data_IF_506699148303
#
_entry.id   IF_506699148303
#
_cell.length_a   1.000
_cell.length_b   1.000
_cell.length_c   1.000
_cell.angle_alpha   90.00
_cell.angle_beta   90.00
_cell.angle_gamma   90.00
#
_symmetry.space_group_name_H-M   'P 1'
#
loop_
_entity.id
_entity.type
_entity.pdbx_description
1 polymer ?
#
# COMPACT_ATOMS: atom_id res chain seq x y z
N UNK A 1 8.38 -8.35 -63.93
CA UNK A 1 8.28 -8.80 -62.30
C UNK A 1 8.62 -8.22 -61.87
N UNK A 2 7.88 -6.87 -61.18
CA UNK A 2 7.97 -5.87 -60.84
C UNK A 2 8.91 -6.34 -58.98
N UNK A 3 9.75 -6.50 -58.58
CA UNK A 3 10.38 -6.14 -57.62
C UNK A 3 9.55 -5.21 -56.36
N UNK A 4 9.18 -6.28 -55.43
CA UNK A 4 8.88 -5.42 -53.85
C UNK A 4 9.28 -5.06 -53.26
N UNK A 5 9.28 -3.69 -53.27
CA UNK A 5 10.24 -2.98 -52.33
C UNK A 5 10.41 -3.51 -50.97
N UNK A 6 11.59 -3.65 -50.38
CA UNK A 6 12.19 -3.92 -49.44
C UNK A 6 11.70 -3.26 -48.52
N UNK A 7 11.31 -4.68 -47.61
CA UNK A 7 10.78 -4.22 -45.78
C UNK A 7 11.37 -2.76 -45.24
N UNK A 8 10.76 -2.26 -44.39
CA UNK A 8 11.51 -1.22 -43.80
C UNK A 8 11.94 -1.79 -42.55
N UNK A 9 13.63 -1.33 -42.76
CA UNK A 9 14.49 -2.62 -41.94
C UNK A 9 13.52 -1.76 -40.53
N UNK A 10 13.85 -2.56 -39.06
CA UNK A 10 13.16 -2.63 -37.86
C UNK A 10 14.01 -1.04 -37.42
N UNK A 11 13.25 -0.28 -36.84
CA UNK A 11 14.03 0.82 -36.37
C UNK A 11 15.00 0.87 -35.11
N UNK A 12 16.21 1.27 -35.33
CA UNK A 12 17.25 1.01 -34.74
C UNK A 12 17.01 1.47 -33.03
N UNK A 13 17.72 0.41 -31.99
CA UNK A 13 17.89 0.71 -30.43
C UNK A 13 17.59 2.79 -30.42
N UNK A 14 16.60 3.25 -29.83
CA UNK A 14 16.55 4.26 -29.62
C UNK A 14 17.84 5.18 -28.63
N UNK A 15 18.77 6.23 -28.94
CA UNK A 15 19.64 6.33 -27.84
C UNK A 15 18.67 7.21 -27.45
N UNK A 16 18.65 7.15 -25.91
CA UNK A 16 18.50 8.41 -24.81
C UNK A 16 19.51 9.18 -25.12
N UNK A 17 19.27 10.75 -24.89
CA UNK A 17 20.26 11.86 -24.39
C UNK A 17 20.05 12.13 -22.91
N UNK A 18 20.74 12.96 -22.37
CA UNK A 18 20.61 13.05 -20.73
C UNK A 18 19.18 14.25 -20.44
N UNK A 19 18.80 15.00 -21.80
CA UNK A 19 17.70 15.61 -21.79
C UNK A 19 16.15 15.00 -22.36
N UNK A 20 16.79 14.04 -22.48
CA UNK A 20 15.00 13.09 -22.62
C UNK A 20 14.34 12.97 -21.90
N UNK A 21 13.14 13.62 -21.22
CA UNK A 21 12.56 13.66 -20.62
C UNK A 21 11.30 13.02 -21.18
N UNK A 22 11.26 13.11 -22.09
CA UNK A 22 10.11 12.83 -22.83
C UNK A 22 10.10 11.31 -23.26
N UNK A 23 8.59 10.62 -23.46
CA UNK A 23 8.54 9.37 -24.18
C UNK A 23 8.72 9.39 -25.83
N UNK A 24 9.90 8.94 -26.10
CA UNK A 24 10.37 8.96 -27.35
C UNK A 24 9.58 7.48 -28.38
N UNK A 25 9.96 6.35 -27.33
CA UNK A 25 9.29 5.41 -28.54
C UNK A 25 7.98 4.63 -28.11
N UNK A 26 7.42 4.07 -29.26
CA UNK A 26 5.99 3.75 -29.42
C UNK A 26 5.30 3.06 -28.32
N UNK A 27 6.10 2.03 -27.76
CA UNK A 27 5.66 1.51 -26.66
C UNK A 27 6.22 2.35 -25.06
N UNK A 28 6.89 3.13 -25.39
CA UNK A 28 6.81 3.86 -24.00
C UNK A 28 5.92 4.67 -23.90
N UNK A 29 5.60 5.84 -25.17
CA UNK A 29 4.32 6.47 -25.30
C UNK A 29 2.91 5.55 -24.54
N UNK A 30 2.80 4.47 -25.25
CA UNK A 30 2.01 3.54 -24.64
C UNK A 30 1.86 3.09 -23.07
N UNK A 31 3.00 2.92 -22.51
CA UNK A 31 3.34 2.90 -20.82
C UNK A 31 2.54 3.57 -20.11
N UNK A 32 3.49 5.06 -20.99
CA UNK A 32 2.78 6.43 -20.25
C UNK A 32 1.35 6.83 -20.44
N UNK A 33 1.01 6.68 -21.47
CA UNK A 33 -1.07 6.92 -21.13
C UNK A 33 -1.62 5.98 -20.83
N UNK A 34 -0.88 4.21 -20.07
CA UNK A 34 -1.52 3.60 -19.60
C UNK A 34 -0.69 3.95 -18.28
N UNK A 35 0.26 4.47 -17.24
CA UNK A 35 0.29 5.01 -16.36
C UNK A 35 0.19 6.79 -16.10
N UNK A 36 -0.49 7.28 -17.12
CA UNK A 36 -0.91 8.60 -16.99
C UNK A 36 -2.48 8.88 -16.16
N UNK A 37 -3.52 7.99 -16.17
CA UNK A 37 -4.36 7.95 -15.40
C UNK A 37 -4.74 7.10 -14.39
N UNK A 38 -5.08 7.44 -13.02
CA UNK A 38 -5.55 7.06 -11.75
C UNK A 38 -6.19 5.55 -11.92
N UNK A 39 -5.47 4.68 -11.49
CA UNK A 39 -6.53 3.36 -11.16
C UNK A 39 -7.45 3.21 -10.08
N UNK A 40 -9.02 3.54 -10.80
CA UNK A 40 -10.11 3.78 -9.73
C UNK A 40 -10.33 2.41 -9.34
N UNK A 41 -10.40 1.46 -10.27
CA UNK A 41 -10.59 0.11 -10.05
C UNK A 41 -9.95 -0.57 -8.97
N UNK A 42 -8.64 -0.40 -8.79
CA UNK A 42 -7.54 -0.93 -7.81
C UNK A 42 -7.98 -0.03 -6.51
N UNK A 43 -8.38 1.16 -6.62
CA UNK A 43 -8.57 1.97 -5.38
C UNK A 43 -9.84 1.87 -4.66
N UNK A 44 -10.90 1.77 -5.49
CA UNK A 44 -12.16 1.41 -5.05
C UNK A 44 -12.24 -0.36 -4.47
N UNK A 45 -11.18 -1.53 -4.55
CA UNK A 45 -11.09 -2.50 -5.00
C UNK A 45 -10.90 -2.48 -3.11
N UNK A 46 -9.62 -1.41 -3.10
CA UNK A 46 -9.00 -1.31 -1.70
C UNK A 46 -9.81 -0.54 -0.57
N UNK A 47 -10.69 0.41 -1.22
CA UNK A 47 -11.84 0.77 -0.80
C UNK A 47 -12.85 0.68 0.11
N UNK A 48 -13.15 -0.61 -0.88
CA UNK A 48 -14.28 -1.83 -0.41
C UNK A 48 -13.74 -2.40 1.26
N UNK A 49 -12.95 -2.75 0.67
CA UNK A 49 -12.09 -3.64 1.42
C UNK A 49 -12.14 -3.30 2.96
N UNK A 50 -11.30 -1.80 3.00
CA UNK A 50 -11.77 -0.90 4.58
C UNK A 50 -12.96 -0.91 4.48
N UNK A 51 -13.90 -0.50 4.16
CA UNK A 51 -15.39 -0.54 4.89
C UNK A 51 -15.82 -2.13 5.10
N UNK A 52 -15.57 -3.09 4.53
CA UNK A 52 -15.88 -4.56 4.83
C UNK A 52 -15.06 -4.99 6.07
N UNK A 53 -13.94 -4.39 6.21
CA UNK A 53 -12.88 -4.79 7.46
C UNK A 53 -13.81 -3.78 8.95
N UNK A 54 -14.40 -2.35 8.59
CA UNK A 54 -15.15 -2.06 9.54
C UNK A 54 -16.34 -2.49 9.85
N UNK A 55 -17.27 -3.12 8.98
CA UNK A 55 -18.44 -3.78 9.04
C UNK A 55 -18.07 -4.76 9.74
N UNK A 56 -17.57 -5.92 9.19
CA UNK A 56 -16.76 -7.17 9.96
C UNK A 56 -16.44 -6.76 11.29
N UNK A 57 -15.92 -5.82 12.01
CA UNK A 57 -15.69 -5.40 13.06
C UNK A 57 -16.63 -5.43 14.26
N UNK A 58 -17.20 -4.15 13.90
CA UNK A 58 -18.47 -4.14 14.02
C UNK A 58 -19.77 -5.21 13.99
N UNK A 59 -20.07 -5.67 13.65
CA UNK A 59 -21.20 -6.40 13.03
C UNK A 59 -20.94 -7.74 13.78
N UNK A 60 -19.01 -8.19 13.70
CA UNK A 60 -18.83 -9.59 13.96
C UNK A 60 -18.41 -9.43 15.38
N UNK A 61 -16.97 -9.04 15.41
CA UNK A 61 -15.89 -9.27 16.34
C UNK A 61 -15.97 -8.62 17.23
N UNK A 62 -16.78 -7.38 17.65
CA UNK A 62 -17.55 -6.83 18.82
C UNK A 62 -18.79 -7.43 19.18
N UNK A 63 -19.51 -7.93 18.52
CA UNK A 63 -20.75 -8.96 18.94
C UNK A 63 -20.30 -10.03 20.04
N UNK A 64 -19.24 -10.67 19.58
CA UNK A 64 -19.03 -11.93 20.05
C UNK A 64 -18.39 -11.84 21.33
N UNK A 65 -17.30 -10.27 21.69
CA UNK A 65 -16.86 -10.41 22.94
C UNK A 65 -18.26 -9.78 23.44
N UNK A 66 -19.32 -9.13 23.30
CA UNK A 66 -20.28 -9.18 24.68
C UNK A 66 -21.14 -10.13 24.77
N UNK A 67 -21.23 -10.68 23.74
CA UNK A 67 -22.23 -11.94 24.19
C UNK A 67 -21.73 -13.28 25.22
N UNK A 68 -20.21 -13.75 25.49
CA UNK A 68 -19.49 -14.03 26.03
C UNK A 68 -19.96 -13.40 27.08
N UNK A 69 -19.71 -12.12 27.50
CA UNK A 69 -19.21 -11.50 28.74
C UNK A 69 -20.40 -11.45 29.85
N UNK A 70 -21.77 -11.74 28.60
CA UNK A 70 -23.37 -11.80 29.68
C UNK A 70 -23.45 -13.69 30.10
N UNK A 71 -22.80 -14.77 29.65
CA UNK A 71 -23.15 -15.92 30.01
C UNK A 71 -22.04 -16.48 31.15
N UNK A 72 -20.86 -15.84 31.47
CA UNK A 72 -20.20 -16.18 32.47
C UNK A 72 -20.40 -15.20 33.29
N UNK A 73 -21.41 -14.57 34.43
CA UNK A 73 -21.72 -14.55 35.60
C UNK A 73 -20.88 -15.22 36.89
N UNK A 74 -20.16 -15.85 36.88
CA UNK A 74 -19.56 -16.71 37.76
C UNK A 74 -18.20 -16.02 37.94
N UNK A 75 -18.05 -16.31 39.77
CA UNK A 75 -16.78 -15.72 40.28
C UNK A 75 -15.75 -16.38 39.97
N UNK A 76 -15.79 -17.42 39.76
CA UNK A 76 -14.25 -18.24 38.22
C UNK A 76 -14.45 -17.57 37.26
N UNK A 77 -15.42 -17.26 36.74
CA UNK A 77 -14.71 -16.37 35.09
C UNK A 77 -14.27 -14.62 35.55
N UNK A 78 -14.24 -14.12 36.96
CA UNK A 78 -13.67 -13.09 36.97
C UNK A 78 -12.53 -13.38 37.82
N UNK A 79 -11.99 -14.19 38.19
CA UNK A 79 -10.51 -15.05 38.66
C UNK A 79 -10.15 -15.55 36.69
N UNK A 80 -10.64 -15.95 36.29
CA UNK A 80 -9.79 -16.28 34.95
C UNK A 80 -9.67 -15.22 34.23
N UNK A 81 -10.18 -13.88 34.54
CA UNK A 81 -10.31 -12.58 33.65
C UNK A 81 -9.57 -11.92 34.14
N UNK A 82 -8.67 -12.19 35.68
CA UNK A 82 -7.58 -11.02 36.15
C UNK A 82 -6.71 -12.39 36.29
N UNK A 83 -6.05 -13.22 35.80
CA UNK A 83 -5.28 -13.95 35.55
C UNK A 83 -4.68 -14.27 33.89
N UNK A 84 -4.96 -13.37 33.08
CA UNK A 84 -4.77 -13.80 32.09
C UNK A 84 -4.98 -14.12 30.72
N UNK A 85 -6.30 -14.51 30.49
CA UNK A 85 -6.96 -15.88 29.68
C UNK A 85 -7.23 -14.97 28.30
N UNK A 86 -6.28 -14.60 27.26
CA UNK A 86 -5.81 -14.03 26.25
C UNK A 86 -7.38 -14.45 25.17
N UNK A 87 -8.04 -15.19 25.67
CA UNK A 87 -8.92 -15.44 24.20
C UNK A 87 -10.37 -14.92 24.44
N UNK A 88 -10.43 -13.87 25.29
CA UNK A 88 -11.61 -13.32 25.10
C UNK A 88 -11.76 -11.44 24.74
N UNK A 89 -10.29 -11.11 24.53
CA UNK A 89 -9.68 -9.82 24.27
C UNK A 89 -9.57 -10.25 22.07
N UNK A 90 -9.12 -11.25 21.88
CA UNK A 90 -8.63 -11.92 20.74
C UNK A 90 -9.72 -11.58 19.82
N UNK A 91 -10.79 -10.97 19.41
CA UNK A 91 -11.44 -11.00 18.61
C UNK A 91 -11.89 -9.60 18.49
N UNK A 92 -11.97 -8.74 19.27
CA UNK A 92 -11.67 -7.23 19.23
C UNK A 92 -10.71 -6.59 18.91
N UNK A 93 -9.06 -7.24 19.47
CA UNK A 93 -7.72 -7.07 18.87
C UNK A 93 -8.23 -7.60 17.44
N UNK A 94 -8.78 -9.05 17.09
CA UNK A 94 -8.33 -8.90 15.01
C UNK A 94 -8.97 -7.98 14.00
N UNK A 95 -10.10 -7.82 15.24
CA UNK A 95 -10.97 -6.75 14.07
C UNK A 95 -10.30 -5.29 13.75
N UNK A 96 -9.65 -4.72 15.03
CA UNK A 96 -8.45 -3.69 15.36
C UNK A 96 -7.81 -3.83 14.18
N UNK A 97 -7.16 -5.09 13.94
CA UNK A 97 -5.85 -5.42 13.52
C UNK A 97 -6.36 -5.64 12.16
N UNK A 98 -7.54 -6.10 11.30
CA UNK A 98 -8.19 -6.06 9.82
C UNK A 98 -7.94 -4.55 9.77
N UNK A 99 -8.85 -3.69 10.48
CA UNK A 99 -8.78 -2.18 10.36
C UNK A 99 -7.57 -1.62 9.91
N UNK A 100 -6.67 -1.82 11.09
CA UNK A 100 -5.00 -1.29 10.44
C UNK A 100 -4.82 -1.77 9.77
N UNK A 101 -4.71 -2.82 9.43
CA UNK A 101 -4.48 -3.55 7.51
C UNK A 101 -5.01 -3.43 6.37
N UNK A 102 -6.14 -3.20 6.39
CA UNK A 102 -7.10 -2.44 4.93
C UNK A 102 -6.77 -0.79 5.01
N UNK A 103 -6.63 0.02 6.02
CA UNK A 103 -6.00 1.37 6.51
C UNK A 103 -4.79 1.19 5.88
N UNK A 104 -3.82 0.13 5.86
CA UNK A 104 -2.65 0.51 5.64
C UNK A 104 -2.34 0.03 4.52
N UNK A 105 -3.14 -1.13 3.69
CA UNK A 105 -3.04 -1.15 2.45
C UNK A 105 -4.10 -0.06 1.59
N UNK A 106 -4.74 0.99 1.78
CA UNK A 106 -5.67 1.78 1.14
C UNK A 106 -4.67 3.09 0.78
N UNK A 107 -3.34 3.91 1.81
CA UNK A 107 -2.93 4.52 1.86
C UNK A 107 -1.91 4.08 1.13
N UNK A 108 -1.09 2.91 1.30
CA UNK A 108 -0.20 2.51 0.35
C UNK A 108 -0.36 2.18 -1.41
N UNK A 109 -2.03 1.78 -1.45
CA UNK A 109 -2.36 1.91 -2.28
C UNK A 109 -2.45 3.06 -3.33
N UNK A 110 -3.41 3.64 -2.61
CA UNK A 110 -3.24 5.59 -3.06
C UNK A 110 -2.14 5.54 -3.79
N UNK A 111 -1.23 5.72 -2.99
CA UNK A 111 0.41 5.69 -3.85
C UNK A 111 0.54 5.75 -5.01
N UNK A 112 0.53 4.38 -5.08
CA UNK A 112 0.62 3.29 -6.20
C UNK A 112 -0.18 3.38 -7.32
N UNK A 113 -1.46 3.72 -6.78
CA UNK A 113 -2.65 3.89 -7.70
C UNK A 113 -2.96 4.87 -9.01
N UNK A 114 -1.87 6.07 -8.12
CA UNK A 114 -1.96 7.72 -8.81
C UNK A 114 -1.05 7.74 -10.12
N UNK A 115 -1.33 8.56 -11.07
CA UNK A 115 -0.74 8.73 -12.18
C UNK A 115 0.95 9.04 -12.19
N UNK A 116 1.50 8.06 -12.81
CA UNK A 116 2.80 8.06 -12.75
C UNK A 116 3.60 9.11 -13.74
N UNK A 117 3.11 8.76 -14.64
CA UNK A 117 3.29 9.69 -16.05
C UNK A 117 2.72 10.85 -16.56
N UNK A 118 2.94 11.61 -17.29
CA UNK A 118 2.70 12.73 -18.40
C UNK A 118 3.49 12.86 -19.90
N UNK A 119 2.44 13.01 -20.38
CA UNK A 119 3.13 12.87 -22.18
C UNK A 119 4.46 14.29 -22.39
N UNK A 120 4.64 14.51 -21.16
CA UNK A 120 5.52 15.37 -21.23
C UNK A 120 6.89 15.00 -20.08
N UNK A 121 6.54 13.95 -19.04
CA UNK A 121 7.64 13.57 -18.43
C UNK A 121 7.66 12.53 -18.45
N UNK A 122 8.62 11.63 -18.51
CA UNK A 122 8.33 9.73 -18.36
C UNK A 122 8.74 9.57 -17.34
N UNK A 123 8.15 8.65 -16.85
CA UNK A 123 8.88 8.45 -15.13
C UNK A 123 9.41 7.66 -14.89
N UNK A 124 10.90 7.95 -14.05
CA UNK A 124 12.11 7.36 -13.59
C UNK A 124 12.81 8.34 -13.62
N UNK A 125 13.99 8.49 -13.05
CA UNK A 125 14.56 9.25 -13.01
C UNK A 125 15.68 9.31 -14.61
N UNK A 126 16.27 10.43 -14.95
CA UNK A 126 16.94 11.03 -16.39
C UNK A 126 18.03 9.61 -16.22
N UNK A 127 18.12 9.17 -17.60
CA UNK A 127 19.23 8.38 -17.59
C UNK A 127 19.94 8.13 -17.47
N UNK A 128 20.90 9.23 -16.82
CA UNK A 128 22.26 9.95 -16.15
C UNK A 128 22.05 9.64 -14.68
N UNK A 129 21.19 10.05 -14.01
CA UNK A 129 21.08 10.87 -12.59
C UNK A 129 20.30 9.68 -11.54
N UNK A 130 20.84 9.17 -10.82
CA UNK A 130 20.65 8.76 -9.56
C UNK A 130 19.27 7.55 -9.94
N UNK A 131 19.23 6.22 -9.93
CA UNK A 131 18.28 5.30 -8.91
C UNK A 131 17.70 6.02 -7.92
N UNK A 132 16.43 6.67 -7.59
CA UNK A 132 15.42 7.23 -6.85
C UNK A 132 15.24 6.03 -6.57
N UNK A 133 15.66 5.34 -5.03
CA UNK A 133 14.90 4.45 -4.47
C UNK A 133 13.47 4.74 -4.26
N UNK A 134 12.89 3.93 -4.56
CA UNK A 134 10.97 3.79 -4.14
C UNK A 134 10.89 3.90 -2.72
N UNK A 135 11.96 2.94 -2.16
CA UNK A 135 11.96 2.98 -0.54
C UNK A 135 11.68 3.52 0.76
N UNK A 136 11.88 5.14 0.32
CA UNK A 136 11.71 6.13 1.57
C UNK A 136 10.49 6.16 1.24
N UNK A 137 9.62 6.89 0.26
CA UNK A 137 8.18 6.93 0.17
C UNK A 137 7.27 6.20 0.63
N UNK A 138 8.09 4.59 0.17
CA UNK A 138 7.09 3.64 1.26
C UNK A 138 6.99 3.19 2.32
N UNK A 139 8.11 3.53 3.13
CA UNK A 139 8.46 3.30 4.61
C UNK A 139 8.02 4.68 5.30
N UNK A 140 8.07 6.19 4.31
CA UNK A 140 6.75 7.43 5.00
C UNK A 140 5.71 6.69 4.85
N UNK A 141 4.96 6.32 3.96
CA UNK A 141 3.78 5.73 4.00
C UNK A 141 3.09 4.88 4.85
N UNK A 142 4.17 4.00 5.27
CA UNK A 142 3.97 3.08 6.20
C UNK A 142 4.08 3.29 7.09
N UNK A 143 4.50 4.39 8.04
CA UNK A 143 4.82 4.87 8.91
C UNK A 143 3.89 6.08 9.32
N UNK A 144 2.93 6.69 8.20
CA UNK A 144 2.08 6.97 8.44
C UNK A 144 0.87 6.52 8.53
N UNK A 145 0.88 5.08 7.88
CA UNK A 145 0.19 4.26 8.09
C UNK A 145 -0.10 3.82 9.37
N UNK A 146 0.72 3.52 9.97
CA UNK A 146 0.84 2.72 11.02
C UNK A 146 0.33 4.00 12.33
N UNK A 147 0.58 5.30 12.29
CA UNK A 147 -0.01 6.25 12.73
C UNK A 147 -1.67 6.49 12.23
N UNK A 148 -1.95 6.27 11.22
CA UNK A 148 -3.72 6.01 10.84
C UNK A 148 -4.31 4.87 11.35
N UNK A 149 -3.92 3.71 11.60
CA UNK A 149 -4.18 3.00 12.04
C UNK A 149 -5.20 2.89 13.48
N UNK A 150 -3.87 3.33 14.53
CA UNK A 150 -4.94 3.28 16.13
C UNK A 150 -5.89 4.33 15.96
N UNK A 151 -5.75 5.82 15.32
CA UNK A 151 -6.92 6.93 14.70
C UNK A 151 -8.42 6.53 13.73
N UNK A 152 -8.27 5.26 13.47
CA UNK A 152 -9.13 4.70 12.79
C UNK A 152 -10.02 3.90 13.67
N UNK A 153 -8.76 2.90 14.39
CA UNK A 153 -10.11 1.57 15.47
C UNK A 153 -10.55 3.05 16.41
N UNK A 154 -10.10 3.96 16.80
CA UNK A 154 -10.38 4.79 17.94
C UNK A 154 -11.69 6.03 17.84
N UNK A 155 -11.66 6.12 16.22
CA UNK A 155 -12.90 6.64 15.80
C UNK A 155 -14.10 5.67 15.48
N UNK A 156 -13.56 4.36 15.27
CA UNK A 156 -14.95 3.92 14.82
C UNK A 156 -15.35 3.03 16.55
N UNK A 157 -14.49 3.12 17.12
CA UNK A 157 -15.20 2.91 18.90
C UNK A 157 -15.53 4.30 19.84
N UNK A 158 -15.75 4.82 19.12
CA UNK A 158 -16.56 5.83 19.82
C UNK A 158 -15.51 6.68 20.66
N UNK A 159 -14.27 6.72 20.38
CA UNK A 159 -13.40 7.81 21.17
C UNK A 159 -13.71 9.38 20.93
N UNK A 160 -13.78 10.24 21.61
CA UNK A 160 -13.17 9.78 23.25
C UNK A 160 -14.15 9.47 24.26
N UNK A 161 -15.26 10.04 24.11
CA UNK A 161 -16.36 9.73 24.92
C UNK A 161 -17.48 8.46 25.23
N UNK A 162 -16.50 7.61 23.91
CA UNK A 162 -17.43 6.07 24.38
C UNK A 162 -16.80 4.85 25.39
N UNK A 163 -17.59 3.73 24.75
CA UNK A 163 -16.78 2.23 25.78
C UNK A 163 -15.30 2.27 26.09
N UNK A 164 -14.55 3.07 24.75
CA UNK A 164 -13.27 3.17 25.04
C UNK A 164 -12.56 3.57 26.26
N UNK A 165 -13.46 4.04 27.35
CA UNK A 165 -13.11 4.65 28.73
C UNK A 165 -13.43 3.49 29.57
N UNK A 166 -13.97 2.64 29.21
CA UNK A 166 -14.40 1.36 30.22
C UNK A 166 -13.37 0.24 30.29
N UNK A 167 -12.49 -0.09 28.82
CA UNK A 167 -11.82 -0.63 28.96
C UNK A 167 -10.53 -0.63 29.51
N UNK A 168 -9.88 -1.92 29.83
CA UNK A 168 -8.66 -1.95 31.21
C UNK A 168 -7.57 -1.42 30.35
N UNK A 169 -6.37 -0.68 30.82
CA UNK A 169 -5.48 -0.36 30.37
C UNK A 169 -4.48 -1.00 29.26
N UNK A 170 -4.38 -2.22 29.77
CA UNK A 170 -3.62 -3.10 29.22
C UNK A 170 -4.81 -3.80 27.67
N UNK A 171 -5.86 -3.13 27.22
CA UNK A 171 -6.76 -4.09 26.27
C UNK A 171 -6.46 -2.25 25.71
N UNK A 172 -6.34 -1.43 26.25
CA UNK A 172 -6.47 0.13 25.46
C UNK A 172 -4.80 -0.08 24.94
N UNK A 173 -3.96 -0.71 25.52
CA UNK A 173 -2.46 -0.39 24.98
C UNK A 173 -2.39 -1.49 23.53
N UNK A 174 -3.53 -3.16 23.88
CA UNK A 174 -3.23 -3.77 22.39
C UNK A 174 -4.40 -2.91 20.94
N UNK A 175 -5.35 -2.53 21.16
CA UNK A 175 -6.07 -1.54 20.48
C UNK A 175 -5.30 -0.31 20.16
N UNK A 176 -4.26 0.07 20.37
CA UNK A 176 -2.85 1.18 19.75
C UNK A 176 -1.92 0.08 19.29
N UNK A 177 -1.61 -0.76 20.05
CA UNK A 177 -0.27 -1.07 19.19
C UNK A 177 0.00 -1.88 17.51
N UNK A 178 -1.82 -3.05 17.77
CA UNK A 178 -2.42 -3.86 16.81
C UNK A 178 -2.49 -3.17 15.78
N UNK A 179 -3.48 -2.33 15.68
CA UNK A 179 -3.57 -1.46 14.45
C UNK A 179 -2.33 -0.78 14.32
N UNK A 180 -1.53 -0.02 14.63
CA UNK A 180 -0.63 0.64 14.22
C UNK A 180 0.61 -0.43 13.90
N UNK A 181 0.62 -1.33 13.95
CA UNK A 181 1.30 -2.54 13.38
C UNK A 181 1.14 -3.43 12.29
N UNK A 182 -0.36 -3.37 12.36
CA UNK A 182 -1.36 -4.00 11.57
C UNK A 182 -1.06 -2.60 9.70
N UNK A 183 -1.23 -1.44 10.12
CA UNK A 183 -0.94 -0.14 9.41
C UNK A 183 0.06 -0.12 8.56
N UNK A 184 0.89 -0.31 9.37
CA UNK A 184 2.31 -0.38 9.06
C UNK A 184 2.47 -1.46 7.88
N UNK A 185 2.86 -2.90 8.01
CA UNK A 185 2.40 -3.92 7.35
C UNK A 185 1.47 -3.71 6.16
N UNK A 186 0.36 -3.39 6.15
CA UNK A 186 -0.91 -3.49 5.71
C UNK A 186 -0.31 -2.18 4.29
N UNK A 187 0.42 -1.24 4.37
CA UNK A 187 1.11 -0.16 3.27
C UNK A 187 2.35 -0.61 2.31
N UNK A 188 2.40 -1.90 2.92
CA UNK A 188 3.16 -2.87 1.52
C UNK A 188 2.38 -3.56 0.70
N UNK A 189 1.39 -4.63 1.20
CA UNK A 189 0.30 -5.07 0.47
C UNK A 189 0.00 -4.66 -0.64
N UNK A 190 -0.56 -3.70 -0.92
CA UNK A 190 -0.41 -3.04 -2.13
C UNK A 190 0.72 -2.94 -3.22
N UNK A 191 2.03 -3.62 -2.90
CA UNK A 191 3.38 -3.81 -3.71
C UNK A 191 2.94 -5.36 -4.19
N UNK A 192 2.84 -6.33 -3.41
CA UNK A 192 2.53 -7.53 -4.15
C UNK A 192 1.60 -7.55 -5.56
N UNK A 193 0.29 -6.61 -5.22
CA UNK A 193 -0.58 -6.85 -6.45
C UNK A 193 0.00 -5.33 -6.67
N UNK A 194 0.67 -4.91 -7.42
CA UNK A 194 0.34 -3.74 -8.37
C UNK A 194 -0.61 -3.38 -8.91
N UNK A 195 -1.04 -2.18 -9.06
CA UNK A 195 -1.99 -1.56 -10.29
C UNK A 195 -1.37 -1.51 -11.37
N UNK A 196 -2.47 -1.36 -12.62
CA UNK A 196 -1.56 -1.18 -13.94
C UNK A 196 -0.67 0.08 -14.01
N UNK A 197 -0.89 1.31 -13.09
CA UNK A 197 -0.69 2.50 -13.35
C UNK A 197 1.41 2.65 -12.57
N UNK A 198 1.90 1.16 -11.79
CA UNK A 198 2.86 0.92 -11.50
C UNK A 198 3.80 0.18 -12.08
N UNK A 199 2.89 -0.81 -12.62
CA UNK A 199 3.54 -1.85 -13.62
C UNK A 199 4.02 -1.23 -14.86
N UNK A 200 3.08 -0.25 -15.57
CA UNK A 200 3.48 0.48 -16.49
C UNK A 200 4.94 1.26 -16.13
N UNK A 201 4.98 2.15 -15.23
CA UNK A 201 6.01 2.74 -15.05
C UNK A 201 7.22 2.04 -14.57
N UNK A 202 7.66 0.68 -14.00
CA UNK A 202 8.40 -0.12 -13.46
C UNK A 202 8.76 -0.41 -15.03
N UNK A 203 7.83 -0.26 -15.97
CA UNK A 203 8.26 -1.15 -17.65
C UNK A 203 8.95 -0.22 -18.00
N UNK A 204 8.56 1.20 -18.06
CA UNK A 204 9.30 2.46 -18.94
C UNK A 204 10.49 2.37 -17.98
N UNK A 205 10.61 2.08 -16.36
CA UNK A 205 11.94 2.39 -15.81
C UNK A 205 13.08 1.32 -16.47
N UNK A 206 12.61 0.19 -16.38
CA UNK A 206 13.17 -0.87 -17.19
C UNK A 206 13.89 -0.91 -18.25
N UNK A 207 12.77 -0.09 -19.29
CA UNK A 207 13.32 0.27 -20.90
C UNK A 207 14.51 1.43 -20.61
N UNK A 208 14.18 2.22 -19.92
CA UNK A 208 15.16 3.82 -19.60
C UNK A 208 16.78 3.35 -19.29
N UNK A 209 16.63 2.62 -17.95
CA UNK A 209 18.02 2.11 -17.13
C UNK A 209 18.75 0.60 -18.33
N UNK A 210 18.21 -0.05 -19.45
CA UNK A 210 18.73 -0.80 -20.04
C UNK A 210 18.94 -0.25 -21.14
N UNK A 211 18.76 1.10 -21.27
CA UNK A 211 19.80 1.60 -23.07
C UNK A 211 20.87 2.19 -23.12
N UNK A 212 22.20 1.52 -22.25
CA UNK A 212 23.35 2.54 -23.05
C UNK A 212 24.38 1.76 -23.34
N UNK A 213 24.28 1.07 -24.79
CA UNK A 213 25.46 0.75 -25.74
C UNK A 213 26.63 0.58 -25.19
N UNK A 214 27.34 1.49 -24.67
CA UNK A 214 28.63 1.35 -23.89
C UNK A 214 28.83 1.55 -22.55
N UNK A 215 28.01 0.72 -21.56
CA UNK A 215 28.23 1.32 -20.49
C UNK A 215 26.92 1.14 -19.89
N UNK A 216 27.23 0.15 -18.30
CA UNK A 216 25.96 0.00 -17.81
C UNK A 216 26.70 1.19 -16.29
N UNK A 217 26.05 2.01 -16.21
CA UNK A 217 26.30 2.44 -14.69
C UNK A 217 25.19 2.00 -13.48
N UNK A 218 25.74 1.31 -12.96
CA UNK A 218 25.14 0.92 -11.58
C UNK A 218 25.40 1.71 -10.43
N UNK A 219 25.18 2.98 -10.03
CA UNK A 219 25.43 3.87 -8.85
C UNK A 219 25.03 3.58 -7.65
N UNK A 220 25.44 2.82 -6.70
CA UNK A 220 24.77 2.31 -5.49
C UNK A 220 25.74 3.23 -4.70
N UNK A 221 24.84 3.90 -4.34
CA UNK A 221 25.77 4.83 -2.89
C UNK A 221 25.38 4.31 -1.84
N UNK A 222 26.18 3.25 -1.13
CA UNK A 222 25.71 3.22 0.36
C UNK A 222 25.99 4.44 1.63
N UNK A 223 25.42 4.95 2.11
CA UNK A 223 26.36 5.81 2.92
C UNK A 223 26.19 4.99 4.23
N UNK A 224 26.83 4.94 5.11
CA UNK A 224 27.47 4.19 6.41
C UNK A 224 26.80 5.57 7.21
#
# INVERSE_FOLDING_TARGET
MDALPPDPSPPGPYVYAASDYRPRQTREIELCERASTTDWVYLSGLGAGLVASIALDTAVFRQIGTRREAENETWEAWEARTKGDLSLPAGRTFGAGLVGLSVGALVGGMYLAFPKCDRMNAYGPPPEGSARSVWPTALTLALASAALGPIMVAIESGAPYGRVLEWEVSERAVHFIVPAFTGFAGAFLPYLFPPKTWRAAREIERIRAGVASNGAYVGYTFRF
#
